data_IF_035229166035
#
_entry.id   IF_035229166035
#
_cell.length_a   1.000
_cell.length_b   1.000
_cell.length_c   1.000
_cell.angle_alpha   90.00
_cell.angle_beta   90.00
_cell.angle_gamma   90.00
#
_symmetry.space_group_name_H-M   'P 1'
#
loop_
_entity.id
_entity.type
_entity.pdbx_description
1 polymer ?
#
# COMPACT_ATOMS: atom_id res chain seq x y z
N UNK A 1 1.60 -4.41 13.84
CA UNK A 1 1.07 -6.03 13.38
C UNK A 1 0.46 -6.81 13.94
N UNK A 2 0.70 -7.35 15.21
CA UNK A 2 -0.30 -7.94 16.47
C UNK A 2 -1.43 -6.93 16.85
N UNK A 3 -1.74 -5.91 16.69
CA UNK A 3 -3.15 -5.55 17.10
C UNK A 3 -3.91 -5.11 15.45
N UNK A 4 -3.22 -5.21 14.40
CA UNK A 4 -4.22 -5.29 13.52
C UNK A 4 -4.80 -6.67 13.47
N UNK A 5 -3.42 -7.82 13.41
CA UNK A 5 -4.03 -9.20 13.46
C UNK A 5 -5.19 -9.52 13.99
N UNK A 6 -4.82 -9.17 15.35
CA UNK A 6 -6.11 -9.39 15.93
C UNK A 6 -7.39 -8.91 15.59
N UNK A 7 -7.17 -7.19 15.18
CA UNK A 7 -8.86 -6.81 14.99
C UNK A 7 -9.34 -7.65 13.12
N UNK A 8 -8.24 -8.12 12.04
CA UNK A 8 -8.64 -8.83 11.24
C UNK A 8 -9.02 -10.63 11.38
N UNK A 9 -8.42 -11.17 12.45
CA UNK A 9 -8.83 -12.60 13.33
C UNK A 9 -10.16 -12.08 13.49
N UNK A 10 -10.47 -11.30 14.86
CA UNK A 10 -11.74 -11.51 15.11
C UNK A 10 -12.96 -10.87 14.26
N UNK A 11 -12.64 -10.07 13.14
CA UNK A 11 -13.70 -9.58 11.79
C UNK A 11 -14.16 -10.95 11.39
N UNK A 12 -12.97 -11.72 11.19
CA UNK A 12 -13.41 -13.31 10.84
C UNK A 12 -14.35 -13.52 11.35
N UNK A 13 -14.35 -14.03 12.46
CA UNK A 13 -15.01 -14.65 13.53
C UNK A 13 -16.15 -13.68 13.78
N UNK A 14 -16.19 -12.87 13.71
CA UNK A 14 -17.85 -11.81 13.36
C UNK A 14 -18.71 -11.94 11.85
N UNK A 15 -17.99 -11.98 11.24
CA UNK A 15 -18.46 -12.27 10.09
C UNK A 15 -19.27 -13.53 9.95
N UNK A 16 -18.32 -14.19 10.36
CA UNK A 16 -19.32 -16.14 10.36
C UNK A 16 -20.57 -16.00 11.00
N UNK A 17 -20.50 -15.34 12.06
CA UNK A 17 -21.84 -15.45 12.97
C UNK A 17 -22.90 -13.94 12.62
N UNK A 18 -22.31 -13.32 12.30
CA UNK A 18 -22.91 -11.88 11.92
C UNK A 18 -22.47 -10.47 10.91
N UNK A 19 -22.56 -11.24 9.89
CA UNK A 19 -22.18 -11.17 8.46
C UNK A 19 -23.06 -9.37 7.99
N UNK A 20 -23.99 -9.17 8.81
CA UNK A 20 -24.56 -7.96 8.58
C UNK A 20 -23.82 -6.69 9.16
N UNK A 21 -22.82 -6.98 9.94
CA UNK A 21 -21.84 -6.02 11.39
C UNK A 21 -21.38 -5.53 10.41
N UNK A 22 -20.59 -6.37 9.42
CA UNK A 22 -19.37 -6.36 8.65
C UNK A 22 -19.67 -5.40 6.75
N UNK A 23 -20.78 -6.20 6.48
CA UNK A 23 -21.59 -5.66 5.49
C UNK A 23 -21.80 -4.17 5.41
N UNK A 24 -22.49 -3.71 6.53
CA UNK A 24 -23.17 -2.44 6.80
C UNK A 24 -21.75 -1.78 7.01
N UNK A 25 -20.99 -1.95 7.67
CA UNK A 25 -19.46 -1.01 8.02
C UNK A 25 -18.49 -0.82 6.87
N UNK A 26 -18.71 -1.96 5.89
CA UNK A 26 -18.16 -1.42 4.75
C UNK A 26 -18.93 -0.89 3.20
N UNK A 27 -20.59 -0.98 3.81
CA UNK A 27 -21.21 -0.35 2.86
C UNK A 27 -20.69 1.52 2.19
N UNK A 28 -20.76 1.61 1.11
CA UNK A 28 -20.52 2.62 -0.02
C UNK A 28 -21.82 2.70 -1.01
N UNK A 29 -22.02 3.72 -1.27
CA UNK A 29 -22.80 4.42 -2.60
C UNK A 29 -21.89 4.17 -3.56
N UNK A 30 -22.49 3.55 -4.73
CA UNK A 30 -21.84 2.99 -5.97
C UNK A 30 -21.25 4.52 -6.77
N UNK A 31 -21.84 5.80 -6.44
CA UNK A 31 -21.34 6.98 -6.59
C UNK A 31 -20.26 7.27 -6.32
N UNK A 32 -20.20 6.96 -4.83
CA UNK A 32 -18.39 7.24 -3.74
C UNK A 32 -17.73 6.40 -4.22
N UNK A 33 -18.13 4.97 -4.61
CA UNK A 33 -16.71 4.24 -5.24
C UNK A 33 -16.23 4.46 -6.45
N UNK A 34 -17.29 4.90 -7.53
CA UNK A 34 -16.40 5.20 -9.01
C UNK A 34 -15.98 6.68 -8.88
N UNK A 35 -16.57 8.01 -8.20
CA UNK A 35 -15.80 9.21 -7.67
C UNK A 35 -14.69 8.74 -7.11
N UNK A 36 -14.29 7.64 -5.92
CA UNK A 36 -13.42 7.29 -5.27
C UNK A 36 -12.06 6.66 -6.43
N UNK A 37 -12.60 5.63 -6.93
CA UNK A 37 -11.99 5.12 -8.33
C UNK A 37 -11.39 6.23 -9.31
N UNK A 38 -12.08 6.72 -9.64
CA UNK A 38 -11.61 7.90 -11.02
C UNK A 38 -10.78 8.91 -10.35
N UNK A 39 -10.52 9.24 -9.06
CA UNK A 39 -9.57 10.08 -8.43
C UNK A 39 -8.82 9.41 -7.69
N UNK A 40 -8.48 7.80 -7.68
CA UNK A 40 -7.70 7.14 -7.21
C UNK A 40 -6.63 6.91 -8.52
N UNK A 41 -7.54 6.98 -9.92
CA UNK A 41 -7.08 7.02 -10.86
C UNK A 41 -6.04 8.06 -11.38
N UNK A 42 -6.43 9.37 -11.17
CA UNK A 42 -5.67 10.88 -11.44
C UNK A 42 -4.77 10.34 -10.66
N UNK A 43 -4.49 10.23 -9.11
CA UNK A 43 -3.34 10.01 -8.50
C UNK A 43 -2.35 9.51 -8.85
N UNK A 44 -2.33 7.91 -8.91
CA UNK A 44 -2.03 6.69 -9.76
C UNK A 44 -1.13 7.63 -10.90
N UNK A 45 -1.99 8.17 -11.35
CA UNK A 45 -1.38 8.69 -13.39
C UNK A 45 -0.10 9.94 -12.74
N UNK A 46 -0.88 10.95 -11.80
CA UNK A 46 0.26 11.86 -11.56
C UNK A 46 1.36 11.38 -10.79
N UNK A 47 1.33 10.00 -10.01
CA UNK A 47 2.38 9.76 -9.09
C UNK A 47 3.55 8.95 -10.31
N UNK A 48 3.01 8.15 -11.37
CA UNK A 48 3.94 7.46 -11.92
C UNK A 48 4.78 8.59 -12.82
N UNK A 49 4.06 10.38 -13.35
CA UNK A 49 4.72 10.68 -14.16
C UNK A 49 5.52 11.70 -13.38
N UNK A 50 5.24 11.98 -12.31
CA UNK A 50 6.14 12.77 -11.45
C UNK A 50 7.30 11.98 -10.89
N UNK A 51 7.33 10.65 -11.11
CA UNK A 51 8.02 9.68 -10.68
C UNK A 51 9.45 9.44 -11.97
N UNK A 52 8.69 9.61 -12.93
CA UNK A 52 9.23 9.22 -14.29
C UNK A 52 10.30 10.29 -14.64
N UNK A 53 9.78 11.75 -14.13
CA UNK A 53 10.00 12.69 -14.55
C UNK A 53 11.55 13.16 -12.98
N UNK A 54 11.27 12.53 -11.69
CA UNK A 54 12.20 12.45 -11.06
C UNK A 54 13.58 11.71 -11.79
N UNK A 55 13.27 10.55 -12.16
CA UNK A 55 14.61 9.44 -12.49
C UNK A 55 15.13 9.94 -13.76
N UNK A 56 14.49 10.84 -14.46
CA UNK A 56 15.26 10.68 -16.06
C UNK A 56 16.85 10.97 -16.11
N UNK A 57 16.83 11.98 -15.20
CA UNK A 57 18.60 12.28 -15.28
C UNK A 57 19.06 11.69 -14.11
N UNK A 58 18.74 9.94 -13.62
CA UNK A 58 19.36 9.51 -12.68
C UNK A 58 19.86 8.17 -13.40
N UNK A 59 21.17 7.93 -14.06
CA UNK A 59 21.39 6.87 -15.36
C UNK A 59 21.29 5.41 -13.77
N UNK A 60 21.95 6.08 -12.58
CA UNK A 60 21.71 4.59 -12.15
C UNK A 60 20.47 4.01 -11.65
N UNK A 61 19.40 4.75 -12.02
CA UNK A 61 17.93 4.04 -11.68
C UNK A 61 17.01 3.82 -13.57
N UNK A 62 17.94 3.72 -14.61
CA UNK A 62 17.72 3.39 -15.87
C UNK A 62 16.72 2.41 -15.66
N UNK A 63 17.16 1.39 -15.19
CA UNK A 63 16.22 0.52 -15.38
C UNK A 63 14.65 0.83 -14.60
N UNK A 64 14.64 1.04 -13.63
CA UNK A 64 13.36 1.54 -13.25
C UNK A 64 12.78 2.63 -13.77
N UNK A 65 13.11 3.85 -13.98
CA UNK A 65 13.24 4.66 -15.33
C UNK A 65 12.05 3.97 -16.49
N UNK A 66 12.85 2.94 -17.13
CA UNK A 66 12.22 3.19 -18.29
C UNK A 66 10.71 1.66 -17.81
N UNK A 67 10.91 1.23 -16.95
CA UNK A 67 9.42 0.21 -16.35
C UNK A 67 8.69 1.40 -16.14
N UNK A 68 8.90 2.37 -15.26
CA UNK A 68 7.92 3.67 -14.96
C UNK A 68 7.44 4.24 -16.17
N UNK A 69 8.45 5.00 -17.02
CA UNK A 69 7.85 5.05 -18.75
C UNK A 69 7.08 4.42 -18.86
N UNK A 70 7.11 3.51 -19.20
CA UNK A 70 6.53 2.15 -19.67
C UNK A 70 5.27 2.14 -19.10
N UNK A 71 5.02 2.35 -17.47
CA UNK A 71 3.77 2.08 -17.12
C UNK A 71 2.97 3.60 -16.71
N UNK A 72 3.56 4.89 -17.03
CA UNK A 72 3.15 5.84 -17.50
C UNK A 72 1.86 6.04 -18.77
N UNK A 73 2.78 5.09 -19.65
CA UNK A 73 2.51 5.35 -21.52
C UNK A 73 1.33 4.90 -21.27
N UNK A 74 1.14 3.77 -20.80
CA UNK A 74 -0.31 2.84 -20.83
C UNK A 74 -0.78 2.54 -19.74
N UNK A 75 -2.15 1.89 -19.99
CA UNK A 75 -3.22 1.63 -18.38
C UNK A 75 -2.54 0.50 -18.08
N UNK A 76 -1.72 -0.36 -18.81
CA UNK A 76 -1.82 -2.12 -18.16
C UNK A 76 -1.21 -2.37 -16.58
N UNK A 77 -0.41 -1.60 -16.02
CA UNK A 77 -0.37 -1.36 -14.48
C UNK A 77 -1.40 -1.11 -13.79
N UNK A 78 -1.75 -0.17 -14.09
CA UNK A 78 -3.80 0.23 -13.29
C UNK A 78 -4.30 -1.19 -13.77
N UNK A 79 -4.33 -1.78 -14.59
CA UNK A 79 -5.70 -2.67 -15.15
C UNK A 79 -4.93 -3.99 -14.32
N UNK A 80 -3.72 -4.33 -14.11
CA UNK A 80 -2.84 -4.99 -13.46
C UNK A 80 -3.65 -5.16 -11.52
N UNK A 81 -3.25 -3.60 -11.18
CA UNK A 81 -3.57 -3.27 -9.97
C UNK A 81 -5.53 -3.52 -9.91
N UNK A 82 -6.47 -3.45 -10.78
CA UNK A 82 -7.89 -3.56 -10.88
C UNK A 82 -8.11 -5.09 -10.80
N UNK A 83 -7.15 -5.93 -11.64
CA UNK A 83 -7.04 -7.29 -11.45
C UNK A 83 -6.81 -8.07 -9.92
N UNK A 84 -5.95 -7.14 -9.52
CA UNK A 84 -5.26 -7.48 -7.70
C UNK A 84 -6.43 -7.41 -7.22
N UNK A 85 -7.46 -5.91 -7.05
CA UNK A 85 -8.26 -5.74 -6.35
C UNK A 85 -9.97 -6.32 -6.12
N UNK A 86 -9.82 -7.12 -7.61
CA UNK A 86 -10.88 -8.25 -7.79
C UNK A 86 -10.68 -9.23 -7.34
N UNK A 87 -9.32 -9.80 -6.80
CA UNK A 87 -9.04 -10.98 -7.12
C UNK A 87 -9.83 -11.67 -5.88
N UNK A 88 -10.56 -12.88 -5.58
CA UNK A 88 -10.95 -13.19 -4.23
C UNK A 88 -10.02 -13.85 -3.23
N UNK A 89 -10.07 -13.44 -2.47
CA UNK A 89 -9.29 -14.15 -1.42
C UNK A 89 -9.29 -15.35 -0.37
N UNK A 90 -8.81 -16.36 -0.11
CA UNK A 90 -9.24 -17.37 1.03
C UNK A 90 -9.73 -17.05 2.39
N UNK A 91 -9.08 -15.80 2.91
CA UNK A 91 -8.96 -14.97 4.03
C UNK A 91 -9.42 -13.36 3.54
N UNK A 92 -10.59 -13.33 4.09
CA UNK A 92 -11.36 -11.82 4.20
C UNK A 92 -11.43 -11.48 5.30
N UNK A 93 -11.09 -10.19 5.79
CA UNK A 93 -11.19 -9.67 7.02
C UNK A 93 -11.41 -7.78 7.11
N UNK A 94 -11.70 -7.41 7.95
CA UNK A 94 -12.08 -6.01 8.10
C UNK A 94 -10.69 -5.19 8.14
N UNK A 95 -10.83 -4.97 7.29
CA UNK A 95 -9.14 -3.74 7.18
C UNK A 95 -9.91 -2.30 7.53
N UNK A 96 -8.69 -1.41 8.23
CA UNK A 96 -8.83 -0.48 8.40
C UNK A 96 -8.92 0.27 7.14
N UNK A 97 -7.89 -0.45 6.35
CA UNK A 97 -7.52 0.44 5.19
C UNK A 97 -6.64 1.96 4.63
N UNK A 98 -6.25 2.49 6.00
CA UNK A 98 -5.55 3.49 5.51
C UNK A 98 -4.15 3.56 7.19
N UNK A 99 -3.55 2.45 7.11
CA UNK A 99 -2.66 2.30 7.89
C UNK A 99 -1.26 2.75 8.20
N UNK A 100 -1.34 4.04 7.88
CA UNK A 100 -0.35 5.10 8.22
C UNK A 100 -0.03 5.36 9.50
N UNK A 101 0.63 5.69 10.25
CA UNK A 101 1.70 5.99 11.60
C UNK A 101 0.70 6.93 12.47
N UNK A 102 0.00 7.83 11.69
CA UNK A 102 -0.78 9.32 12.19
C UNK A 102 -1.52 8.30 12.89
N UNK A 103 -2.69 7.31 12.69
CA UNK A 103 -3.90 6.72 12.93
C UNK A 103 -3.38 6.02 14.07
N UNK A 104 -2.22 5.81 14.62
CA UNK A 104 -2.01 5.36 15.81
C UNK A 104 -1.53 5.52 17.10
N UNK A 105 -2.07 5.50 17.65
CA UNK A 105 -1.42 5.61 19.46
C UNK A 105 -0.61 4.99 20.09
N UNK A 106 0.27 5.16 20.73
CA UNK A 106 1.14 4.67 21.49
C UNK A 106 1.15 4.82 22.86
N UNK A 107 1.28 3.99 23.46
CA UNK A 107 1.47 3.95 24.97
C UNK A 107 2.90 3.28 25.45
N UNK A 108 3.30 4.95 26.40
CA UNK A 108 4.37 4.15 26.70
C UNK A 108 5.06 4.27 27.97
N UNK A 109 5.90 3.18 28.34
CA UNK A 109 6.31 3.62 29.82
C UNK A 109 7.14 4.67 30.08
N UNK A 110 7.53 4.32 31.15
CA UNK A 110 8.56 5.90 32.06
C UNK A 110 9.77 5.83 31.67
N UNK A 111 10.18 4.86 30.43
CA UNK A 111 11.23 4.62 30.11
C UNK A 111 11.44 5.26 28.51
N UNK A 112 10.29 6.10 28.02
CA UNK A 112 10.10 6.32 27.15
C UNK A 112 9.52 5.04 25.88
N UNK A 113 9.62 4.11 25.85
CA UNK A 113 9.38 2.51 25.32
C UNK A 113 8.00 2.59 25.28
N UNK A 114 7.80 2.19 23.64
CA UNK A 114 6.37 1.94 23.36
C UNK A 114 5.94 0.33 23.80
N UNK A 115 4.58 0.32 24.77
CA UNK A 115 4.54 -0.91 25.07
C UNK A 115 3.21 -1.49 24.79
N UNK A 116 2.50 -0.64 24.31
CA UNK A 116 1.24 -0.93 23.60
C UNK A 116 0.42 0.31 22.31
N UNK A 117 -0.54 -0.30 21.51
CA UNK A 117 -0.52 0.52 20.52
C UNK A 117 -2.21 0.36 20.55
N UNK A 118 -2.73 1.69 19.92
CA UNK A 118 -4.36 1.52 19.50
C UNK A 118 -4.38 2.37 18.14
N UNK A 119 -4.85 1.91 17.06
CA UNK A 119 -5.55 1.81 16.24
C UNK A 119 -7.17 2.65 15.99
N UNK A 120 -6.88 4.04 15.47
CA UNK A 120 -7.99 5.10 15.29
C UNK A 120 -8.28 5.22 13.78
N UNK A 121 -9.54 5.84 13.40
CA UNK A 121 -9.87 6.20 12.48
C UNK A 121 -10.18 5.15 11.21
N UNK A 122 -11.57 5.02 11.02
CA UNK A 122 -11.91 3.84 10.95
C UNK A 122 -12.83 4.31 9.46
N UNK A 123 -12.84 5.39 8.90
CA UNK A 123 -13.42 5.89 7.65
C UNK A 123 -13.70 5.18 6.50
N UNK A 124 -12.41 4.25 6.38
CA UNK A 124 -12.06 3.97 5.51
C UNK A 124 -12.42 2.02 5.15
N UNK A 125 -12.89 1.94 6.08
CA UNK A 125 -13.06 0.61 6.31
C UNK A 125 -13.15 -0.40 5.14
N UNK A 126 -12.94 -1.46 4.62
CA UNK A 126 -12.89 -2.68 3.72
C UNK A 126 -12.82 -3.74 3.75
N UNK A 127 -14.13 -4.83 3.45
CA UNK A 127 -13.98 -6.37 3.49
C UNK A 127 -13.22 -6.71 2.55
N UNK A 128 -11.51 -7.22 2.55
CA UNK A 128 -10.97 -8.14 1.99
C UNK A 128 -9.85 -9.04 2.09
N UNK A 129 -8.75 -8.95 1.40
CA UNK A 129 -7.81 -9.49 2.22
C UNK A 129 -6.93 -9.08 3.11
N UNK A 130 -7.04 -9.65 4.79
CA UNK A 130 -5.88 -8.60 5.55
C UNK A 130 -4.66 -8.23 4.84
N UNK A 131 -3.88 -8.87 4.02
CA UNK A 131 -2.78 -8.74 3.36
C UNK A 131 -2.52 -7.55 2.63
N UNK A 132 -3.47 -6.90 2.39
CA UNK A 132 -3.76 -5.57 1.82
C UNK A 132 -3.28 -4.62 2.21
N UNK A 133 -3.78 -4.28 3.71
CA UNK A 133 -3.26 -3.87 4.88
C UNK A 133 -2.45 -3.52 4.92
N UNK A 134 -1.35 -5.03 5.47
CA UNK A 134 -0.04 -5.48 5.95
C UNK A 134 0.75 -4.80 5.16
N UNK A 135 0.53 -5.21 3.43
CA UNK A 135 1.57 -3.98 2.54
C UNK A 135 1.35 -2.83 2.45
N UNK A 136 0.09 -2.23 2.60
CA UNK A 136 0.50 -0.48 2.76
C UNK A 136 1.02 -0.45 4.18
N UNK A 137 0.51 -1.13 4.84
CA UNK A 137 1.57 -0.49 6.37
C UNK A 137 3.05 -0.62 6.39
N UNK A 138 3.44 -1.63 5.44
CA UNK A 138 5.00 -1.79 5.26
C UNK A 138 5.60 -0.70 5.00
N UNK A 139 5.29 -0.49 3.65
CA UNK A 139 5.10 0.89 2.48
C UNK A 139 4.59 2.04 3.04
N UNK A 140 4.10 2.20 3.85
CA UNK A 140 3.64 3.99 4.25
C UNK A 140 4.41 4.20 5.47
N UNK A 141 4.79 3.29 6.69
CA UNK A 141 5.37 3.20 7.69
C UNK A 141 6.17 2.50 8.54
N UNK A 142 6.49 1.80 8.27
CA UNK A 142 7.70 0.56 8.44
C UNK A 142 8.84 1.24 8.19
N UNK A 143 9.29 1.86 9.07
CA UNK A 143 11.03 2.50 9.07
C UNK A 143 11.98 1.75 8.34
N UNK A 144 12.84 2.32 6.90
CA UNK A 144 13.61 2.34 6.18
C UNK A 144 14.71 1.19 6.80
N UNK A 145 15.05 0.85 8.02
CA UNK A 145 16.17 0.24 8.96
C UNK A 145 15.29 -1.27 9.37
N UNK A 146 13.67 -0.92 9.25
CA UNK A 146 13.38 -2.39 9.69
C UNK A 146 13.30 -3.39 8.48
N UNK A 147 12.77 -2.26 7.44
CA UNK A 147 12.12 -3.02 5.60
C UNK A 147 13.51 -3.87 5.06
N UNK A 148 14.82 -3.05 5.96
CA UNK A 148 16.42 -3.74 5.10
C UNK A 148 16.68 -4.72 5.79
N UNK A 149 16.45 -5.21 7.30
CA UNK A 149 17.06 -5.94 7.89
C UNK A 149 16.16 -6.76 9.02
N UNK A 150 14.77 -6.39 8.62
CA UNK A 150 13.89 -7.42 9.80
C UNK A 150 12.91 -7.46 8.87
N UNK A 151 12.07 -7.32 7.79
CA UNK A 151 11.34 -7.64 6.61
C UNK A 151 10.42 -8.99 7.32
N UNK A 152 11.72 -9.81 7.06
CA UNK A 152 10.74 -11.38 6.94
C UNK A 152 10.45 -11.87 8.28
N UNK A 153 11.07 -11.21 9.56
CA UNK A 153 10.48 -11.37 10.89
C UNK A 153 9.30 -10.67 11.08
N UNK A 154 9.49 -9.78 10.23
CA UNK A 154 7.93 -8.93 10.43
C UNK A 154 6.76 -9.61 9.44
N UNK A 155 6.85 -10.11 8.93
CA UNK A 155 6.12 -10.88 7.95
C UNK A 155 6.16 -12.02 8.89
N UNK A 156 7.08 -12.50 9.70
CA UNK A 156 6.19 -14.12 10.13
C UNK A 156 5.60 -13.88 11.71
N UNK A 157 6.33 -12.38 12.43
CA UNK A 157 5.46 -11.87 13.58
C UNK A 157 3.56 -11.57 12.55
N UNK A 158 3.49 -11.08 12.05
CA UNK A 158 1.86 -10.78 11.25
C UNK A 158 1.26 -12.13 11.67
N UNK A 159 1.77 -13.02 10.74
CA UNK A 159 1.32 -14.34 9.72
C UNK A 159 0.87 -14.92 11.45
N UNK A 160 2.11 -15.12 11.83
CA UNK A 160 2.00 -16.31 13.14
C UNK A 160 0.80 -15.48 13.63
N UNK A 161 0.80 -14.12 14.52
CA UNK A 161 -0.13 -13.82 15.23
C UNK A 161 -1.77 -13.82 14.59
N UNK A 162 -1.91 -13.58 13.50
CA UNK A 162 -3.23 -13.60 13.06
C UNK A 162 -3.65 -15.32 12.81
N UNK A 163 -2.58 -16.33 12.42
CA UNK A 163 -3.13 -17.66 12.84
C UNK A 163 -3.80 -18.04 14.28
N UNK A 164 -2.29 -17.39 15.26
CA UNK A 164 -3.15 -17.46 16.59
C UNK A 164 -4.46 -16.79 16.79
N UNK A 165 -4.75 -15.69 16.68
CA UNK A 165 -5.68 -14.86 16.55
C UNK A 165 -6.95 -15.30 15.94
N UNK A 166 -6.81 -16.19 14.95
CA UNK A 166 -8.02 -17.24 14.29
C UNK A 166 -8.46 -18.75 15.42
N UNK A 167 -7.22 -19.25 15.47
CA UNK A 167 -7.10 -20.47 16.26
C UNK A 167 -8.05 -20.02 17.93
N UNK A 168 -7.19 -18.67 18.35
CA UNK A 168 -8.34 -18.08 19.41
C UNK A 168 -9.19 -17.73 19.70
N UNK A 169 -10.21 -17.78 18.35
CA UNK A 169 -11.36 -17.47 17.98
C UNK A 169 -11.98 -18.42 16.74
N UNK A 170 -11.52 -19.90 17.52
CA UNK A 170 -12.32 -20.87 16.90
C UNK A 170 -12.65 -20.74 15.72
N UNK A 171 -11.56 -19.84 14.50
CA UNK A 171 -12.04 -19.90 12.83
C UNK A 171 -11.14 -21.16 12.51
N UNK A 172 -11.82 -21.17 11.61
CA UNK A 172 -11.21 -22.07 10.63
C UNK A 172 -9.74 -21.90 9.69
N UNK A 173 -10.26 -21.12 9.26
CA UNK A 173 -9.07 -20.15 7.75
C UNK A 173 -7.71 -19.88 8.48
N UNK A 174 -6.85 -20.52 7.89
CA UNK A 174 -5.67 -20.28 8.26
C UNK A 174 -4.73 -19.63 6.87
N UNK A 175 -3.43 -18.94 7.05
CA UNK A 175 -2.60 -18.73 5.83
C UNK A 175 -1.01 -19.44 6.27
N UNK A 176 -0.63 -19.78 5.17
CA UNK A 176 0.61 -20.89 5.43
C UNK A 176 1.44 -19.52 4.99
N UNK A 177 2.33 -19.81 5.59
CA UNK A 177 3.51 -18.30 5.41
C UNK A 177 3.69 -18.27 3.67
N UNK A 178 4.46 -19.45 3.11
CA UNK A 178 4.64 -19.33 1.72
C UNK A 178 3.14 -18.73 0.88
N UNK A 179 1.78 -18.76 1.10
CA UNK A 179 1.13 -18.58 0.32
C UNK A 179 0.76 -16.80 0.94
N UNK A 180 1.29 -16.58 2.34
CA UNK A 180 1.14 -15.31 2.74
C UNK A 180 2.40 -14.49 2.18
N UNK A 181 3.92 -15.24 1.50
CA UNK A 181 4.67 -14.35 0.91
C UNK A 181 4.13 -14.06 -0.81
N UNK A 182 3.43 -14.86 -1.22
CA UNK A 182 3.10 -15.03 -2.59
C UNK A 182 2.05 -14.39 -2.88
N UNK A 183 1.41 -14.14 -1.75
CA UNK A 183 0.00 -12.95 -1.94
C UNK A 183 0.89 -11.45 -1.37
N UNK A 184 2.15 -11.58 -0.58
CA UNK A 184 2.90 -9.67 -0.63
C UNK A 184 3.07 -9.99 -2.45
N UNK A 185 3.68 -10.10 -2.55
CA UNK A 185 4.31 -10.36 -3.83
C UNK A 185 3.55 -9.97 -5.00
N UNK A 186 1.83 -10.50 -4.89
CA UNK A 186 0.90 -10.09 -5.99
C UNK A 186 0.26 -8.89 -5.59
N UNK A 187 0.74 -8.18 -4.13
CA UNK A 187 0.26 -6.88 -4.18
C UNK A 187 1.35 -5.46 -4.83
N UNK A 188 2.08 -6.53 -5.76
CA UNK A 188 2.83 -5.79 -6.05
C UNK A 188 2.86 -4.32 -7.28
N UNK A 189 1.65 -4.20 -7.58
CA UNK A 189 1.00 -2.74 -7.85
C UNK A 189 0.86 -1.74 -7.15
N UNK A 190 0.27 -2.28 -5.81
CA UNK A 190 -0.02 -1.17 -4.78
C UNK A 190 1.52 -1.10 -4.12
N UNK A 191 2.34 -1.42 -4.13
CA UNK A 191 3.76 -1.30 -3.76
C UNK A 191 4.37 -0.37 -4.52
N UNK A 192 4.31 -0.78 -5.91
CA UNK A 192 4.76 0.62 -6.74
C UNK A 192 3.51 1.92 -6.78
N UNK A 193 2.14 1.84 -6.60
CA UNK A 193 1.38 2.90 -6.00
C UNK A 193 1.78 3.86 -4.53
N UNK A 194 2.30 2.75 -3.87
CA UNK A 194 2.49 3.41 -2.34
C UNK A 194 4.11 4.09 -2.51
N UNK A 195 5.11 3.71 -3.30
CA UNK A 195 6.73 4.56 -4.27
C UNK A 195 6.35 5.43 -4.27
N UNK A 196 5.91 5.46 -5.50
CA UNK A 196 5.86 6.42 -6.60
C UNK A 196 5.02 7.69 -6.50
N UNK A 197 3.78 7.29 -5.59
CA UNK A 197 2.86 8.41 -5.36
C UNK A 197 2.67 8.53 -3.43
N UNK A 198 2.41 7.75 -3.03
CA UNK A 198 2.14 7.91 -1.78
C UNK A 198 3.61 8.84 -0.75
N UNK A 199 4.31 7.59 -0.94
CA UNK A 199 5.89 8.34 -0.13
C UNK A 199 6.34 9.68 -0.22
N UNK A 200 5.74 9.92 -1.33
CA UNK A 200 6.65 11.33 -1.69
C UNK A 200 5.68 12.57 -0.91
N UNK A 201 4.15 12.11 -0.61
CA UNK A 201 4.15 13.43 -0.25
C UNK A 201 4.03 13.30 1.78
N UNK A 202 4.11 11.86 2.00
CA UNK A 202 4.84 11.48 3.20
C UNK A 202 5.68 12.17 3.77
N UNK A 203 7.08 12.41 2.80
CA UNK A 203 8.48 12.85 3.02
C UNK A 203 8.82 14.67 2.82
N UNK A 204 7.25 14.78 2.26
CA UNK A 204 7.41 16.35 2.06
C UNK A 204 7.80 17.47 3.25
N UNK A 205 8.44 18.17 3.46
CA UNK A 205 9.08 19.28 4.13
C UNK A 205 7.71 20.31 4.31
N UNK A 206 6.67 20.21 4.82
CA UNK A 206 5.93 21.06 5.31
C UNK A 206 4.01 20.11 5.12
N UNK A 207 3.51 21.19 5.32
CA UNK A 207 1.57 20.93 5.05
C UNK A 207 1.54 20.91 3.71
N UNK A 208 1.28 20.04 3.01
CA UNK A 208 0.10 19.67 1.44
C UNK A 208 -0.75 19.47 1.62
N UNK A 209 -1.85 19.64 1.30
CA UNK A 209 -3.16 19.04 0.86
C UNK A 209 -3.18 18.17 -0.16
N UNK A 210 -3.28 16.90 -0.20
CA UNK A 210 -3.18 15.87 -0.90
C UNK A 210 -3.84 16.37 -2.52
N UNK A 211 -5.66 16.85 -1.45
CA UNK A 211 -6.50 16.77 -2.72
C UNK A 211 -6.39 17.77 -3.72
N UNK A 212 -5.49 18.99 -3.33
CA UNK A 212 -4.98 20.21 -4.05
C UNK A 212 -3.78 19.73 -5.14
N UNK A 213 -3.10 18.78 -5.13
CA UNK A 213 -2.28 18.46 -5.69
C UNK A 213 -2.32 17.31 -6.84
N UNK A 214 -2.71 16.23 -6.55
CA UNK A 214 -3.70 15.08 -6.74
C UNK A 214 -4.75 15.39 -7.76
N UNK A 215 -4.82 16.03 -8.96
CA UNK A 215 -5.52 16.50 -9.48
C UNK A 215 -5.85 16.42 -11.27
N UNK A 216 -6.96 16.63 -12.06
CA UNK A 216 -6.89 16.13 -13.34
C UNK A 216 -6.29 17.52 -14.00
N UNK A 217 -6.45 18.41 -13.37
CA UNK A 217 -5.72 19.99 -13.58
C UNK A 217 -3.82 20.16 -13.90
N UNK A 218 -3.37 18.79 -13.05
CA UNK A 218 -1.60 18.53 -12.45
C UNK A 218 -1.90 17.75 -13.70
N UNK A 219 -2.13 16.97 -14.36
CA UNK A 219 -1.85 16.46 -15.85
C UNK A 219 -2.57 17.60 -17.14
N UNK A 220 -2.74 18.30 -17.10
CA UNK A 220 -2.87 19.62 -17.80
C UNK A 220 -2.11 20.53 -18.49
N UNK A 221 -0.65 20.67 -17.05
CA UNK A 221 0.54 21.63 -17.46
C UNK A 221 1.70 20.37 -17.53
N UNK A 222 2.89 21.20 -17.86
CA UNK A 222 3.81 20.13 -17.99
C UNK A 222 4.60 19.58 -16.60
N UNK A 223 4.22 18.39 -16.25
CA UNK A 223 4.28 17.95 -14.72
C UNK A 223 5.57 18.26 -14.10
N UNK A 224 6.89 18.76 -14.21
CA UNK A 224 8.05 19.30 -13.80
C UNK A 224 7.32 20.92 -12.89
N UNK A 225 6.44 21.69 -14.15
CA UNK A 225 6.15 22.60 -13.43
C UNK A 225 5.06 22.60 -12.59
N UNK A 226 4.42 21.19 -12.23
CA UNK A 226 3.34 20.53 -11.19
C UNK A 226 3.72 21.29 -9.56
N UNK A 227 2.39 21.53 -8.94
CA UNK A 227 2.78 21.42 -7.52
C UNK A 227 3.38 19.94 -7.22
N UNK A 228 2.15 19.34 -7.74
CA UNK A 228 2.52 17.59 -7.61
C UNK A 228 3.88 17.38 -7.42
N UNK A 229 4.80 17.53 -8.63
CA UNK A 229 6.27 17.65 -8.74
C UNK A 229 7.03 18.17 -7.38
N UNK A 230 7.03 19.03 -6.99
CA UNK A 230 7.31 19.58 -5.69
C UNK A 230 7.85 18.47 -4.04
N UNK A 231 6.61 17.86 -4.05
CA UNK A 231 7.09 16.81 -3.30
C UNK A 231 8.11 15.62 -3.82
N UNK A 232 8.73 15.62 -4.90
CA UNK A 232 10.11 14.62 -5.29
C UNK A 232 11.20 15.53 -5.01
N UNK A 233 11.07 16.85 -4.89
CA UNK A 233 12.35 17.44 -4.75
C UNK A 233 12.78 17.89 -3.48
N UNK A 234 12.11 17.07 -2.41
CA UNK A 234 12.47 17.49 -0.71
C UNK A 234 13.40 16.73 -0.40
N UNK A 235 14.24 17.41 0.20
CA UNK A 235 15.49 16.77 0.87
C UNK A 235 15.31 15.31 1.56
N UNK A 236 14.49 15.17 2.22
CA UNK A 236 14.19 13.77 2.91
C UNK A 236 13.88 12.84 1.94
N UNK A 237 13.34 13.38 0.78
CA UNK A 237 12.56 12.27 -0.62
C UNK A 237 14.51 12.08 -0.85
N UNK A 238 14.95 12.96 -1.38
CA UNK A 238 16.21 12.68 -2.44
C UNK A 238 17.05 12.02 -1.34
N UNK A 239 17.28 12.01 -0.17
CA UNK A 239 18.18 11.03 0.60
C UNK A 239 17.79 9.46 0.62
N UNK A 240 16.64 9.46 0.83
CA UNK A 240 16.09 8.07 1.14
C UNK A 240 15.51 7.45 0.00
N UNK A 241 15.16 7.87 -1.02
CA UNK A 241 14.19 7.49 -1.82
C UNK A 241 15.21 6.45 -3.07
N UNK A 242 16.48 6.80 -3.13
CA UNK A 242 17.29 5.40 -4.07
C UNK A 242 17.13 4.24 -2.84
N UNK A 243 17.55 4.09 -1.67
CA UNK A 243 17.36 3.16 -0.91
C UNK A 243 16.30 2.24 -0.74
N UNK A 244 14.96 3.03 -0.71
CA UNK A 244 13.75 2.36 -1.69
C UNK A 244 13.30 1.67 -2.87
N UNK A 245 14.13 2.29 -3.58
CA UNK A 245 13.99 1.65 -5.12
C UNK A 245 14.46 0.26 -5.25
N UNK A 246 16.36 0.74 -4.86
CA UNK A 246 16.95 -0.81 -4.25
C UNK A 246 16.28 -1.82 -3.12
N UNK A 247 15.15 -1.45 -2.11
CA UNK A 247 14.12 -2.85 -1.46
C UNK A 247 13.14 -3.13 -2.63
N UNK A 248 12.21 -2.72 -3.71
CA UNK A 248 11.41 -3.15 -4.21
C UNK A 248 11.97 -3.59 -5.61
N UNK A 249 13.20 -3.60 -5.66
CA UNK A 249 13.72 -4.32 -6.66
C UNK A 249 14.10 -5.87 -6.16
N UNK A 250 14.83 -5.72 -4.78
CA UNK A 250 15.25 -6.69 -4.31
C UNK A 250 13.97 -7.42 -3.84
N UNK A 251 12.67 -7.33 -2.96
CA UNK A 251 11.54 -7.89 -3.02
C UNK A 251 10.97 -8.28 -4.01
N UNK A 252 11.35 -8.48 -5.52
CA UNK A 252 11.18 -8.71 -7.07
C UNK A 252 9.63 -8.30 -7.42
N UNK A 253 9.69 -6.98 -6.92
CA UNK A 253 8.48 -5.74 -7.09
C UNK A 253 8.05 -5.85 -8.61
N UNK A 254 9.54 -5.57 -9.33
CA UNK A 254 9.46 -5.46 -10.63
C UNK A 254 9.02 -6.56 -11.52
N UNK A 255 9.88 -7.77 -11.16
CA UNK A 255 10.22 -9.16 -11.69
C UNK A 255 9.02 -9.47 -11.97
N UNK A 256 7.80 -9.43 -10.75
CA UNK A 256 6.59 -9.85 -10.88
C UNK A 256 6.02 -9.03 -11.97
N UNK A 257 5.84 -7.75 -11.97
CA UNK A 257 5.23 -6.60 -12.96
C UNK A 257 5.41 -7.01 -13.96
N UNK A 258 6.71 -7.50 -14.44
CA UNK A 258 6.92 -7.57 -16.20
C UNK A 258 6.38 -8.58 -16.45
N UNK A 259 6.43 -9.88 -15.78
CA UNK A 259 5.68 -11.25 -16.15
C UNK A 259 4.04 -10.89 -16.12
N UNK A 260 3.47 -10.08 -15.38
CA UNK A 260 1.74 -9.84 -15.40
C UNK A 260 1.78 -8.69 -16.91
N UNK A 261 2.78 -8.12 -17.11
CA UNK A 261 2.56 -7.23 -18.37
C UNK A 261 2.73 -7.73 -19.49
N UNK A 262 3.64 -8.86 -19.61
CA UNK A 262 3.51 -9.65 -20.84
C UNK A 262 2.33 -10.27 -20.99
N UNK A 263 1.93 -11.04 -20.38
CA UNK A 263 0.78 -11.86 -20.16
C UNK A 263 -0.33 -10.79 -20.44
N UNK A 264 -0.51 -9.81 -19.93
CA UNK A 264 -1.59 -8.97 -20.82
C UNK A 264 -1.45 -8.47 -22.05
N UNK A 265 -0.16 -8.42 -23.05
CA UNK A 265 -0.01 -8.62 -24.03
C UNK A 265 -0.09 -9.51 -25.06
N UNK A 266 -0.64 -11.05 -24.63
CA UNK A 266 -0.55 -12.16 -25.12
C UNK A 266 -1.87 -12.39 -25.27
N UNK A 267 -2.72 -11.69 -24.20
CA UNK A 267 -4.08 -11.85 -24.35
C UNK A 267 -5.18 -10.74 -25.40
#
# INVERSE_FOLDING_TARGET
>A
AETSAKLHALSVAVYKEHPEIIETLVKQSPDFVEKGLQAFKVMWTVGLRCMAAYLEDKPDFREYWEFIKTAEENDNLWNIFQEMEKKNHQLNALIQADPWCTNMMFKHNALGEATDVKIFDFQSLKYTTPVREFVTFIWSSVKLEVRQSKLDDLYHLYCDSLNGYLEEFECTEKIAFEDFKAEILSFSPLVVFMVCCVLPFSLVDGAIELATYLTEETLKVPIKESPAYLTYQGKAFEKIYPQILDQIVKEGVFDYLRVKMDQLKSK
#
